data_IF_301203584236
#
_entry.id   IF_301203584236
#
_cell.length_a   1.000
_cell.length_b   1.000
_cell.length_c   1.000
_cell.angle_alpha   90.00
_cell.angle_beta   90.00
_cell.angle_gamma   90.00
#
_symmetry.space_group_name_H-M   'P 1'
#
loop_
_entity.id
_entity.type
_entity.pdbx_description
1 polymer ?
#
# COMPACT_ATOMS: atom_id res chain seq x y z
N UNK A 1 -21.58 -7.94 -8.60
CA UNK A 1 -22.26 -6.84 -7.23
C UNK A 1 -22.68 -7.71 -6.29
N UNK A 2 -21.99 -8.08 -5.16
CA UNK A 2 -22.44 -8.80 -4.38
C UNK A 2 -23.31 -7.97 -3.33
N UNK A 3 -24.14 -8.13 -2.43
CA UNK A 3 -24.32 -7.31 -1.11
C UNK A 3 -23.73 -7.52 0.16
N UNK A 4 -22.56 -6.51 -0.23
CA UNK A 4 -21.94 -6.01 1.29
C UNK A 4 -21.49 -4.99 1.28
N UNK A 5 -22.00 -3.93 2.54
CA UNK A 5 -21.45 -2.67 2.81
C UNK A 5 -20.21 -2.36 2.38
N UNK A 6 -19.42 -1.06 1.59
CA UNK A 6 -18.84 -0.63 1.40
C UNK A 6 -17.69 -0.59 2.73
N UNK A 7 -16.39 -0.94 2.19
CA UNK A 7 -15.46 -0.76 3.38
C UNK A 7 -15.62 0.75 3.84
N UNK A 8 -15.90 0.96 5.34
CA UNK A 8 -15.80 1.80 6.06
C UNK A 8 -14.25 2.97 6.32
N UNK A 9 -14.48 4.17 5.78
CA UNK A 9 -13.63 4.87 5.92
C UNK A 9 -11.92 4.32 6.89
N UNK A 10 -10.92 4.27 6.77
CA UNK A 10 -9.87 3.86 7.84
C UNK A 10 -8.89 3.43 6.78
N UNK A 11 -7.62 2.66 7.82
CA UNK A 11 -6.24 1.52 7.26
C UNK A 11 -6.68 0.50 7.98
N UNK A 12 -6.52 -0.33 7.06
CA UNK A 12 -6.52 -1.91 6.96
C UNK A 12 -5.22 -2.57 6.52
N UNK A 13 -4.92 -3.07 7.65
CA UNK A 13 -3.82 -4.19 6.84
C UNK A 13 -4.48 -5.84 6.80
N UNK A 14 -3.79 -6.31 5.23
CA UNK A 14 -4.28 -7.37 4.53
C UNK A 14 -3.67 -8.29 5.39
N UNK A 15 -4.51 -9.51 5.93
CA UNK A 15 -3.72 -10.91 6.22
C UNK A 15 -3.99 -12.02 5.37
N UNK A 16 -2.79 -11.93 4.56
CA UNK A 16 -2.91 -12.79 3.35
C UNK A 16 -3.44 -14.67 3.92
N UNK A 17 -2.93 -15.33 5.10
CA UNK A 17 -3.28 -16.26 5.59
C UNK A 17 -4.61 -16.69 5.70
N UNK A 18 -5.24 -15.64 5.78
CA UNK A 18 -6.88 -15.91 6.90
C UNK A 18 -8.05 -15.12 5.02
N UNK A 19 -6.81 -14.19 3.59
CA UNK A 19 -7.64 -13.56 2.99
C UNK A 19 -8.53 -12.13 3.98
N UNK A 20 -7.69 -11.47 5.01
CA UNK A 20 -8.78 -10.79 5.91
C UNK A 20 -8.35 -9.63 5.47
N UNK A 21 -9.29 -8.33 6.08
CA UNK A 21 -8.72 -7.39 6.37
C UNK A 21 -9.25 -6.98 7.89
N UNK A 22 -7.71 -6.44 8.30
CA UNK A 22 -8.22 -5.67 9.67
C UNK A 22 -7.92 -4.50 9.76
N UNK A 23 -9.17 -3.79 10.51
CA UNK A 23 -8.77 -2.83 10.61
C UNK A 23 -8.12 -1.94 11.66
N UNK A 24 -6.91 -1.78 11.25
CA UNK A 24 -6.17 -1.07 12.38
C UNK A 24 -6.13 0.89 13.02
N UNK A 25 -6.79 1.29 11.73
CA UNK A 25 -7.59 2.90 12.05
C UNK A 25 -8.53 2.96 11.63
N UNK A 26 -9.33 3.61 12.21
CA UNK A 26 -10.84 4.13 11.70
C UNK A 26 -10.57 5.69 11.11
N UNK A 27 -11.15 6.18 10.06
CA UNK A 27 -11.57 7.80 9.67
C UNK A 27 -10.50 7.21 7.94
N UNK A 28 -10.94 8.65 7.84
CA UNK A 28 -10.58 8.80 6.13
C UNK A 28 -8.83 9.35 6.48
N UNK A 29 -8.32 9.22 5.96
CA UNK A 29 -6.09 9.58 5.99
C UNK A 29 -5.77 9.49 4.94
N UNK A 30 -6.96 9.86 3.39
CA UNK A 30 -6.27 10.09 2.56
C UNK A 30 -5.65 11.06 2.18
N UNK A 31 -6.19 12.24 2.70
CA UNK A 31 -5.45 13.48 2.72
C UNK A 31 -4.07 13.91 3.46
N UNK A 32 -3.99 13.03 4.52
CA UNK A 32 -2.50 12.97 5.24
C UNK A 32 -1.99 12.00 4.40
N UNK A 33 -2.15 10.94 3.85
CA UNK A 33 -1.48 10.15 3.31
C UNK A 33 -1.04 10.89 2.03
N UNK A 34 -1.44 11.90 1.20
CA UNK A 34 -1.33 12.36 0.18
C UNK A 34 -0.31 13.39 0.59
N UNK A 35 -0.69 14.29 1.49
CA UNK A 35 0.59 15.19 2.37
C UNK A 35 1.73 14.42 2.89
N UNK A 36 2.11 12.98 2.96
CA UNK A 36 3.21 12.23 2.76
C UNK A 36 3.27 12.08 1.52
N UNK A 37 2.62 11.93 0.77
CA UNK A 37 3.07 11.56 -0.42
C UNK A 37 3.53 12.93 -1.95
N UNK A 38 4.15 14.19 -0.99
CA UNK A 38 4.23 15.09 -1.98
C UNK A 38 3.13 15.56 -2.45
N UNK A 39 1.89 15.88 -1.61
CA UNK A 39 0.74 16.02 -2.31
C UNK A 39 0.31 15.59 -3.56
N UNK A 40 0.60 14.10 -4.13
CA UNK A 40 0.26 13.64 -5.43
C UNK A 40 -1.25 13.61 -5.55
N UNK A 41 -2.25 14.20 -6.11
CA UNK A 41 -3.55 14.46 -6.36
C UNK A 41 -3.95 12.98 -6.40
N UNK A 42 -3.57 12.28 -7.12
CA UNK A 42 -4.30 10.64 -7.26
C UNK A 42 -4.33 10.10 -5.68
N UNK A 43 -3.62 10.30 -4.46
CA UNK A 43 -3.39 9.79 -3.55
C UNK A 43 -4.62 9.91 -2.72
N UNK A 44 -5.28 11.52 -2.92
CA UNK A 44 -6.54 11.88 -2.36
C UNK A 44 -7.79 11.40 -2.99
N UNK A 45 -7.32 11.62 -3.93
CA UNK A 45 -8.72 11.16 -4.66
C UNK A 45 -9.18 9.65 -5.34
N UNK A 46 -7.98 9.01 -5.36
CA UNK A 46 -8.44 7.41 -5.53
C UNK A 46 -9.70 7.24 -3.90
N UNK A 47 -10.33 6.16 -4.51
CA UNK A 47 -11.55 6.00 -3.62
C UNK A 47 -10.30 4.53 -2.58
N UNK A 48 -9.18 4.40 -3.17
CA UNK A 48 -8.72 3.48 -2.01
C UNK A 48 -7.07 3.07 -2.19
N UNK A 49 -6.55 3.51 -1.73
CA UNK A 49 -4.70 3.38 -2.23
C UNK A 49 -4.47 2.36 -1.15
N UNK A 50 -3.58 1.04 -2.42
CA UNK A 50 -2.63 -0.12 -1.21
C UNK A 50 -1.17 0.74 -1.02
N UNK A 51 -0.90 0.18 0.02
CA UNK A 51 0.64 0.73 0.32
C UNK A 51 1.17 -0.82 0.65
N UNK A 52 2.26 -0.88 -0.28
CA UNK A 52 3.31 -2.20 0.02
C UNK A 52 4.37 -1.78 1.06
N UNK A 53 4.66 -2.58 1.75
CA UNK A 53 5.52 -2.16 3.08
C UNK A 53 6.40 -3.14 2.85
N UNK A 54 7.52 -3.21 3.83
CA UNK A 54 8.77 -4.42 3.63
C UNK A 54 9.05 -4.47 5.13
N UNK A 55 9.10 -5.63 5.29
CA UNK A 55 9.41 -6.28 6.94
C UNK A 55 11.13 -6.46 6.52
N UNK A 56 12.25 -5.65 6.24
CA UNK A 56 13.10 -5.99 5.71
C UNK A 56 14.27 -7.09 6.55
N UNK A 57 14.05 -7.54 7.76
CA UNK A 57 14.21 -7.90 8.66
C UNK A 57 13.96 -9.64 8.12
N UNK A 58 12.97 -10.13 7.43
CA UNK A 58 12.51 -11.37 6.90
C UNK A 58 13.55 -11.48 5.96
N UNK A 59 13.94 -11.08 5.34
CA UNK A 59 14.56 -11.08 4.32
C UNK A 59 15.68 -10.99 4.01
N UNK A 60 16.09 -9.88 5.10
CA UNK A 60 17.87 -9.89 5.42
C UNK A 60 18.51 -10.74 6.33
N UNK A 61 17.83 -11.62 6.76
CA UNK A 61 17.94 -12.87 7.82
C UNK A 61 18.57 -13.91 7.15
N UNK A 62 17.97 -14.37 6.01
CA UNK A 62 18.61 -14.96 5.03
C UNK A 62 19.29 -14.65 3.98
N UNK A 63 19.11 -13.47 3.41
CA UNK A 63 19.75 -13.17 2.21
C UNK A 63 21.00 -12.21 2.67
N UNK A 64 21.48 -11.82 3.54
CA UNK A 64 21.96 -10.90 4.06
C UNK A 64 21.42 -9.39 3.16
N UNK A 65 22.53 -8.54 2.99
CA UNK A 65 22.26 -7.52 2.40
C UNK A 65 21.41 -7.43 1.04
N UNK A 66 21.38 -8.42 0.37
CA UNK A 66 21.08 -8.54 -0.98
C UNK A 66 19.26 -8.90 -0.82
N UNK A 67 19.18 -9.26 0.44
CA UNK A 67 17.48 -9.02 0.99
C UNK A 67 16.41 -7.73 0.51
N UNK A 68 17.57 -6.73 0.65
CA UNK A 68 16.69 -5.42 0.47
C UNK A 68 17.10 -5.20 -0.78
N UNK A 69 17.37 -5.65 -2.21
CA UNK A 69 17.20 -5.61 -2.97
C UNK A 69 16.42 -6.84 -3.55
N UNK A 70 16.19 -7.73 -2.90
CA UNK A 70 14.65 -8.50 -3.29
C UNK A 70 13.37 -8.22 -3.05
N UNK A 71 13.58 -7.31 -1.21
CA UNK A 71 12.11 -6.82 -1.13
C UNK A 71 11.82 -5.46 -1.99
N UNK A 72 12.42 -5.24 -2.90
CA UNK A 72 11.96 -4.18 -3.79
C UNK A 72 11.90 -4.76 -4.78
N UNK A 73 12.11 -5.50 -5.55
CA UNK A 73 11.71 -6.70 -6.21
C UNK A 73 10.30 -7.16 -6.35
N UNK A 74 10.45 -7.99 -5.29
CA UNK A 74 8.91 -8.46 -4.58
C UNK A 74 8.24 -7.19 -4.75
N UNK A 75 8.17 -6.18 -3.69
CA UNK A 75 7.08 -5.01 -4.57
C UNK A 75 6.40 -4.65 -5.33
N UNK A 76 8.04 -4.42 -6.45
CA UNK A 76 7.53 -4.78 -7.92
C UNK A 76 7.02 -5.76 -8.47
N UNK A 77 7.12 -6.83 -8.25
CA UNK A 77 6.09 -7.97 -8.68
C UNK A 77 4.72 -7.45 -8.23
N UNK A 78 4.54 -7.73 -7.03
CA UNK A 78 2.89 -7.54 -6.40
C UNK A 78 2.22 -6.23 -6.82
N UNK A 79 3.37 -5.05 -6.63
CA UNK A 79 2.56 -4.26 -7.66
C UNK A 79 2.18 -4.13 -9.36
N UNK A 80 2.60 -5.17 -10.02
CA UNK A 80 2.92 -5.18 -11.23
C UNK A 80 1.64 -6.57 -11.28
N UNK A 81 1.06 -7.02 -10.46
CA UNK A 81 -0.03 -7.87 -10.19
C UNK A 81 -1.41 -7.26 -9.95
N UNK A 82 -1.10 -5.98 -9.57
CA UNK A 82 -2.15 -5.40 -9.26
C UNK A 82 -2.38 -4.56 -10.05
N UNK A 83 -1.54 -4.02 -11.25
CA UNK A 83 -1.89 -3.03 -12.31
C UNK A 83 -2.88 -3.97 -13.58
N UNK A 84 -2.43 -5.50 -13.47
CA UNK A 84 -2.79 -6.46 -14.65
C UNK A 84 -4.12 -6.83 -14.37
N UNK A 85 -4.33 -6.86 -12.75
CA UNK A 85 -5.64 -7.03 -12.36
C UNK A 85 -6.47 -5.59 -12.26
N UNK A 86 -6.03 -4.77 -12.37
CA UNK A 86 -6.88 -3.70 -12.37
C UNK A 86 -7.17 -3.13 -13.51
N UNK A 87 -6.37 -3.55 -14.96
CA UNK A 87 -6.40 -3.51 -16.40
C UNK A 87 -7.99 -4.14 -16.60
N UNK A 88 -8.05 -5.77 -16.09
CA UNK A 88 -8.75 -6.31 -16.04
C UNK A 88 -10.20 -6.13 -15.53
N UNK A 89 -10.42 -5.26 -14.60
CA UNK A 89 -11.24 -4.81 -13.84
C UNK A 89 -11.94 -3.50 -14.16
N UNK A 90 -11.21 -2.74 -14.93
CA UNK A 90 -11.38 -1.39 -15.40
C UNK A 90 -11.33 -0.46 -14.34
N UNK A 91 -9.98 -0.97 -13.47
CA UNK A 91 -9.65 -0.06 -12.45
C UNK A 91 -8.41 0.13 -12.67
N UNK A 92 -7.47 1.74 -12.68
CA UNK A 92 -6.63 2.28 -12.80
C UNK A 92 -5.91 2.40 -11.94
N UNK A 93 -4.59 2.40 -11.78
CA UNK A 93 -3.80 2.37 -10.53
C UNK A 93 -2.41 3.14 -11.26
N UNK A 94 -1.74 3.91 -10.20
CA UNK A 94 -0.06 4.30 -10.41
C UNK A 94 0.71 4.32 -9.30
N UNK A 95 1.82 3.45 -9.90
CA UNK A 95 2.92 3.05 -8.35
C UNK A 95 3.93 4.32 -8.04
N UNK A 96 3.40 4.95 -7.14
CA UNK A 96 4.07 5.94 -5.95
C UNK A 96 5.38 5.87 -4.93
N UNK A 97 6.55 6.07 -5.68
CA UNK A 97 7.53 5.57 -4.37
C UNK A 97 7.80 6.78 -4.33
N UNK A 98 7.33 8.11 -4.41
CA UNK A 98 7.83 9.87 -4.09
C UNK A 98 6.93 9.63 -3.14
N UNK A 99 7.78 10.39 -1.59
CA UNK A 99 6.80 10.37 -0.49
C UNK A 99 7.92 10.27 0.51
N UNK A 100 7.35 11.10 1.86
CA UNK A 100 8.05 11.29 2.95
C UNK A 100 8.26 9.81 3.44
N UNK A 101 8.97 9.03 3.77
CA UNK A 101 9.40 7.43 4.12
C UNK A 101 8.71 7.68 6.09
N UNK A 102 9.25 8.59 6.61
CA UNK A 102 8.47 8.79 7.99
C UNK A 102 7.58 9.55 8.45
N UNK A 103 6.38 9.92 6.95
CA UNK A 103 5.37 10.51 7.45
C UNK A 103 4.40 9.36 6.86
N UNK A 104 4.90 8.65 5.79
CA UNK A 104 3.87 7.61 5.41
C UNK A 104 4.03 6.77 7.09
N UNK A 105 5.08 6.53 7.49
CA UNK A 105 4.88 5.32 8.67
C UNK A 105 4.10 5.57 9.57
N UNK A 106 4.23 7.04 9.56
CA UNK A 106 3.26 7.84 11.22
C UNK A 106 2.21 7.53 10.48
N UNK A 107 1.58 8.13 9.37
CA UNK A 107 0.07 8.10 9.03
C UNK A 107 -0.47 7.09 8.82
N UNK A 108 0.28 5.81 8.35
CA UNK A 108 -0.09 4.39 8.12
C UNK A 108 0.02 3.42 9.30
N UNK A 109 0.66 3.74 10.98
CA UNK A 109 1.22 3.76 11.70
C UNK A 109 1.60 2.43 11.49
N UNK A 110 2.73 2.32 10.03
CA UNK A 110 3.77 1.09 10.60
C UNK A 110 4.05 0.70 11.83
N UNK A 111 4.31 -0.75 12.16
CA UNK A 111 5.25 -1.02 13.20
C UNK A 111 7.10 -0.62 12.31
N UNK A 112 7.74 -0.23 13.85
CA UNK A 112 8.94 0.29 13.78
C UNK A 112 9.95 -0.53 12.49
N UNK A 113 9.86 -1.52 12.17
CA UNK A 113 10.79 -2.64 11.40
C UNK A 113 10.16 -2.79 10.12
N UNK A 114 8.95 -2.54 9.86
CA UNK A 114 8.17 -1.79 8.48
C UNK A 114 8.34 -0.82 7.72
N UNK A 115 9.15 -0.64 6.51
CA UNK A 115 9.19 0.16 5.43
C UNK A 115 8.22 0.46 4.57
N UNK A 116 7.97 1.88 4.38
CA UNK A 116 6.79 1.57 3.03
C UNK A 116 8.00 1.71 1.15
N UNK A 117 7.69 0.97 0.45
CA UNK A 117 8.34 0.99 -0.68
C UNK A 117 7.01 1.66 -1.70
N UNK A 118 6.16 1.29 -1.86
CA UNK A 118 4.90 1.84 -3.15
C UNK A 118 3.24 2.01 -2.02
N UNK A 119 2.95 3.17 -2.74
CA UNK A 119 1.58 3.70 -2.59
C UNK A 119 1.20 3.78 -4.02
N UNK A 120 -0.44 3.05 -4.09
CA UNK A 120 -0.86 2.52 -4.97
C UNK A 120 -2.09 2.85 -5.22
N UNK A 121 -2.63 4.02 -5.95
CA UNK A 121 -4.04 4.79 -5.52
C UNK A 121 -4.66 4.38 -6.39
N UNK A 122 -6.08 3.54 -6.26
CA UNK A 122 -6.93 2.62 -7.37
C UNK A 122 -8.02 3.45 -7.32
N UNK A 123 -8.95 3.23 -8.52
CA UNK A 123 -9.73 3.89 -9.19
C UNK A 123 -10.16 3.80 -10.43
N UNK A 124 -11.57 3.61 -10.17
CA UNK A 124 -12.36 3.29 -11.92
C UNK A 124 -11.73 4.26 -13.23
N UNK A 125 -11.58 3.71 -14.21
CA UNK A 125 -10.96 4.58 -15.41
C UNK A 125 -12.68 4.46 -16.42
#
# INVERSE_FOLDING_TARGET
MGEGNGLEPGIYRYVAEEHALTQEIPGDMREKLAGAALSQPMVSKAPVSLAISAVYPRMTGKYGKRGIRYANMEAGHAAQNIYLLGVELGIGTCAIGAFEDDDVKKVLKLPANEEPLYILPLGYI
#
